data_IF_619293855274
#
_entry.id   IF_619293855274
#
_cell.length_a   1.000
_cell.length_b   1.000
_cell.length_c   1.000
_cell.angle_alpha   90.00
_cell.angle_beta   90.00
_cell.angle_gamma   90.00
#
_symmetry.space_group_name_H-M   'P 1'
#
loop_
_entity.id
_entity.type
_entity.pdbx_description
1 polymer ?
#
# COMPACT_ATOMS: atom_id res chain seq x y z
N UNK A 1 8.05 -26.02 4.85
CA UNK A 1 8.03 -24.49 5.06
C UNK A 1 6.94 -23.60 5.72
N UNK A 2 5.84 -23.95 5.64
CA UNK A 2 5.01 -22.49 6.06
C UNK A 2 4.80 -22.86 8.09
N UNK A 3 5.39 -23.90 8.62
CA UNK A 3 5.84 -23.95 10.44
C UNK A 3 6.75 -22.60 10.76
N UNK A 4 7.70 -22.23 9.62
CA UNK A 4 9.07 -21.27 9.67
C UNK A 4 8.27 -19.84 10.50
N UNK A 5 6.94 -19.89 9.93
CA UNK A 5 6.49 -18.35 9.58
C UNK A 5 5.59 -18.10 10.71
N UNK A 6 5.55 -18.95 11.64
CA UNK A 6 4.65 -19.41 13.15
C UNK A 6 5.78 -18.37 14.24
N UNK A 7 6.96 -18.23 13.74
CA UNK A 7 7.67 -17.42 15.23
C UNK A 7 7.65 -16.25 14.63
N UNK A 8 8.25 -15.83 15.62
CA UNK A 8 8.42 -13.72 15.45
C UNK A 8 9.63 -13.43 15.64
N UNK A 9 10.63 -14.63 14.89
CA UNK A 9 12.27 -14.31 14.62
C UNK A 9 12.38 -12.95 13.74
N UNK A 10 13.53 -12.11 13.64
CA UNK A 10 14.02 -11.37 12.78
C UNK A 10 14.14 -12.01 11.32
N UNK A 11 15.17 -13.09 11.28
CA UNK A 11 15.09 -14.02 10.15
C UNK A 11 14.01 -13.78 9.21
N UNK A 12 12.76 -14.13 10.09
CA UNK A 12 11.38 -14.59 8.80
C UNK A 12 11.41 -13.25 8.18
N UNK A 13 11.15 -12.00 9.24
CA UNK A 13 11.01 -10.89 8.59
C UNK A 13 11.98 -10.60 7.32
N UNK A 14 13.51 -10.97 7.33
CA UNK A 14 14.56 -11.02 6.36
C UNK A 14 13.88 -11.98 5.54
N UNK A 15 13.23 -13.27 5.66
CA UNK A 15 13.06 -14.42 4.68
C UNK A 15 12.13 -13.76 3.72
N UNK A 16 11.16 -13.07 4.33
CA UNK A 16 9.86 -12.09 3.53
C UNK A 16 10.54 -11.51 2.74
N UNK A 17 11.20 -10.52 3.07
CA UNK A 17 11.52 -9.28 2.64
C UNK A 17 11.96 -9.45 1.42
N UNK A 18 13.06 -11.17 1.44
CA UNK A 18 13.64 -11.68 0.23
C UNK A 18 12.71 -12.34 -0.52
N UNK A 19 12.19 -12.97 0.06
CA UNK A 19 10.90 -13.87 -0.96
C UNK A 19 10.04 -12.98 -2.07
N UNK A 20 9.29 -11.40 -1.13
CA UNK A 20 8.73 -10.52 -1.99
C UNK A 20 9.92 -10.13 -3.48
N UNK A 21 11.27 -9.50 -2.83
CA UNK A 21 12.29 -8.99 -3.77
C UNK A 21 12.10 -9.99 -4.90
N UNK A 22 12.89 -11.24 -4.54
CA UNK A 22 13.19 -12.21 -5.43
C UNK A 22 11.77 -12.47 -6.65
N UNK A 23 10.62 -12.61 -5.68
CA UNK A 23 9.29 -12.42 -6.77
C UNK A 23 9.34 -11.17 -7.40
N UNK A 24 9.11 -10.32 -6.63
CA UNK A 24 8.78 -8.99 -8.14
C UNK A 24 10.00 -8.02 -8.82
N UNK A 25 11.71 -8.30 -8.28
CA UNK A 25 12.59 -8.09 -8.57
C UNK A 25 12.93 -8.63 -10.23
N UNK A 26 11.99 -9.37 -10.89
CA UNK A 26 12.72 -10.16 -11.98
C UNK A 26 11.22 -9.32 -12.83
N UNK A 27 10.48 -8.92 -12.03
CA UNK A 27 9.27 -8.61 -12.92
C UNK A 27 9.73 -7.19 -13.39
N UNK A 28 9.81 -6.34 -12.32
CA UNK A 28 10.53 -4.96 -12.47
C UNK A 28 11.51 -5.17 -13.83
N UNK A 29 12.50 -6.20 -13.74
CA UNK A 29 13.58 -6.03 -14.95
C UNK A 29 12.89 -6.63 -16.18
N UNK A 30 12.18 -7.18 -16.07
CA UNK A 30 11.21 -7.85 -17.07
C UNK A 30 10.68 -6.80 -18.94
N UNK A 31 10.73 -5.61 -18.07
CA UNK A 31 10.21 -4.18 -18.67
C UNK A 31 8.75 -4.41 -19.23
N UNK A 32 8.39 -5.22 -17.98
CA UNK A 32 6.76 -5.03 -18.47
C UNK A 32 5.93 -3.90 -18.87
N UNK A 33 4.83 -3.77 -19.71
CA UNK A 33 4.60 -2.95 -20.31
C UNK A 33 3.55 -1.84 -19.02
N UNK A 34 3.83 -0.64 -19.24
CA UNK A 34 3.03 0.44 -17.54
C UNK A 34 1.83 -0.05 -17.94
N UNK A 35 1.03 -0.28 -17.28
CA UNK A 35 -0.43 -0.56 -16.73
C UNK A 35 -1.49 0.65 -16.98
N UNK A 36 -2.77 0.73 -17.83
CA UNK A 36 -3.60 2.06 -17.46
C UNK A 36 -3.35 3.16 -16.41
N UNK A 37 -3.90 2.56 -15.27
CA UNK A 37 -3.83 2.71 -14.02
C UNK A 37 -2.54 3.41 -13.54
N UNK A 38 -1.49 2.92 -13.70
CA UNK A 38 -0.19 3.44 -13.42
C UNK A 38 -0.40 4.76 -14.58
N UNK A 39 -0.37 4.50 -16.12
CA UNK A 39 0.27 5.45 -16.95
C UNK A 39 -0.59 6.67 -16.27
N UNK A 40 -2.25 6.58 -16.34
CA UNK A 40 -2.56 7.24 -15.79
C UNK A 40 -2.64 8.70 -14.69
N UNK A 41 -2.26 7.77 -13.56
CA UNK A 41 -1.29 8.81 -12.64
C UNK A 41 0.32 9.27 -13.01
N UNK A 42 1.20 8.66 -13.88
CA UNK A 42 1.92 8.86 -14.51
C UNK A 42 2.30 10.42 -15.15
N UNK A 43 1.13 10.37 -16.20
CA UNK A 43 0.48 11.61 -16.82
C UNK A 43 0.11 12.73 -16.10
N UNK A 44 -0.70 12.34 -15.23
CA UNK A 44 -1.41 13.94 -14.30
C UNK A 44 -0.50 14.12 -13.70
N UNK A 45 0.77 13.37 -13.05
CA UNK A 45 1.95 14.33 -12.34
C UNK A 45 2.89 14.88 -13.57
N UNK A 46 2.90 14.34 -14.55
CA UNK A 46 3.37 15.22 -15.45
C UNK A 46 3.28 16.49 -15.95
N UNK A 47 1.31 16.19 -16.18
CA UNK A 47 0.73 17.74 -16.55
C UNK A 47 0.88 18.46 -14.77
N UNK A 48 0.86 18.04 -13.89
CA UNK A 48 1.13 19.12 -12.76
C UNK A 48 2.79 19.76 -12.78
N UNK A 49 3.63 18.95 -13.08
CA UNK A 49 4.97 19.26 -13.02
C UNK A 49 5.41 20.31 -14.38
N UNK A 50 4.34 20.24 -15.32
CA UNK A 50 4.11 21.12 -16.50
C UNK A 50 3.51 22.80 -15.76
N UNK A 51 3.13 22.52 -14.66
CA UNK A 51 2.30 23.77 -14.39
C UNK A 51 0.84 23.72 -14.40
N UNK A 52 0.36 22.86 -15.21
CA UNK A 52 -0.78 22.47 -14.65
C UNK A 52 -1.62 21.92 -13.62
N UNK A 53 -2.80 22.44 -13.31
CA UNK A 53 -3.61 22.53 -12.06
C UNK A 53 -4.80 21.44 -12.03
N UNK A 54 -4.67 20.17 -11.33
CA UNK A 54 -5.87 19.47 -11.24
C UNK A 54 -6.97 19.66 -11.10
N UNK A 55 -8.13 19.39 -11.76
CA UNK A 55 -9.23 19.62 -11.59
C UNK A 55 -9.64 21.41 -12.76
N UNK A 56 -8.49 21.90 -12.81
CA UNK A 56 -8.51 23.28 -13.48
C UNK A 56 -8.10 23.14 -15.16
N UNK A 57 -7.31 22.61 -15.56
CA UNK A 57 -6.26 22.43 -16.42
C UNK A 57 -6.26 21.17 -17.32
N UNK A 58 -5.96 20.28 -15.89
CA UNK A 58 -6.27 18.59 -16.36
C UNK A 58 -7.44 18.39 -15.87
N UNK A 59 -8.64 18.14 -17.01
CA UNK A 59 -9.62 17.36 -16.93
C UNK A 59 -9.46 15.79 -16.60
N UNK A 60 -9.07 15.59 -14.99
CA UNK A 60 -9.11 14.37 -14.96
C UNK A 60 -10.71 13.70 -13.54
N UNK A 61 -10.77 12.53 -13.20
CA UNK A 61 -11.69 12.04 -12.51
C UNK A 61 -10.75 11.61 -11.20
N UNK A 62 -9.61 11.49 -10.98
CA UNK A 62 -8.39 11.33 -10.04
C UNK A 62 -8.82 11.98 -8.54
N UNK A 63 -9.04 11.24 -7.73
CA UNK A 63 -9.13 12.03 -6.37
C UNK A 63 -8.19 12.77 -5.71
N UNK A 64 -8.20 13.81 -5.09
CA UNK A 64 -7.48 14.94 -4.98
C UNK A 64 -6.08 14.80 -3.90
N UNK A 65 -6.09 13.65 -3.33
CA UNK A 65 -4.98 12.97 -2.64
C UNK A 65 -4.11 12.59 -3.43
N UNK A 66 -4.65 11.20 -4.67
CA UNK A 66 -3.84 10.70 -5.25
C UNK A 66 -3.23 11.46 -5.94
N UNK A 67 -3.69 12.64 -6.46
CA UNK A 67 -3.00 13.70 -7.92
C UNK A 67 -2.14 14.61 -6.85
N UNK A 68 -2.29 14.60 -5.39
CA UNK A 68 -1.02 15.26 -4.83
C UNK A 68 0.19 14.27 -4.45
N UNK A 69 -0.13 12.86 -4.44
CA UNK A 69 0.75 11.57 -4.61
C UNK A 69 1.73 11.70 -6.14
N UNK A 70 0.78 11.85 -6.61
CA UNK A 70 1.48 11.55 -8.31
C UNK A 70 2.66 12.95 -8.53
N UNK A 71 2.12 13.90 -7.90
CA UNK A 71 3.00 15.13 -8.04
C UNK A 71 4.15 15.37 -7.11
N UNK A 72 3.76 14.89 -6.08
CA UNK A 72 5.04 14.34 -5.41
C UNK A 72 5.86 13.62 -5.76
N UNK A 73 5.86 12.78 -6.39
CA UNK A 73 6.63 11.65 -7.37
C UNK A 73 7.16 12.19 -8.29
N UNK A 74 6.86 12.91 -9.01
CA UNK A 74 7.16 13.94 -10.17
C UNK A 74 8.24 15.53 -9.89
N UNK A 75 8.26 15.31 -8.34
CA UNK A 75 9.38 16.22 -7.57
C UNK A 75 10.95 15.62 -7.93
N UNK A 76 10.93 14.53 -8.08
CA UNK A 76 12.45 13.70 -7.62
C UNK A 76 12.80 13.18 -9.30
N UNK A 77 12.60 13.30 -10.33
CA UNK A 77 12.91 12.79 -11.63
C UNK A 77 11.91 13.28 -12.92
N UNK A 78 12.09 13.66 -14.05
CA UNK A 78 11.30 13.30 -15.22
C UNK A 78 11.09 11.90 -15.34
N UNK A 79 9.56 11.57 -15.53
CA UNK A 79 9.12 9.99 -15.71
C UNK A 79 9.86 9.48 -14.81
N UNK A 80 9.35 9.51 -13.81
CA UNK A 80 10.54 8.21 -12.96
C UNK A 80 9.35 6.98 -12.21
N UNK A 81 9.37 6.35 -14.34
CA UNK A 81 8.79 4.91 -14.35
C UNK A 81 9.25 3.83 -12.36
N UNK A 82 10.51 3.86 -12.56
CA UNK A 82 11.08 3.04 -11.31
C UNK A 82 10.54 3.55 -10.00
N UNK A 83 10.49 4.64 -9.89
CA UNK A 83 9.70 5.21 -8.35
C UNK A 83 8.45 4.93 -8.20
N UNK A 84 7.76 4.92 -9.17
CA UNK A 84 6.32 4.40 -8.92
C UNK A 84 6.28 2.93 -8.54
N UNK A 85 7.02 2.20 -9.52
CA UNK A 85 7.08 0.53 -9.09
C UNK A 85 7.75 0.43 -7.46
N UNK A 86 8.60 1.35 -7.58
CA UNK A 86 9.16 0.71 -5.86
C UNK A 86 7.93 1.58 -5.08
N UNK A 87 7.29 2.29 -5.13
CA UNK A 87 6.79 2.81 -4.45
C UNK A 87 5.22 2.45 -4.16
N UNK A 88 4.73 1.10 -5.16
CA UNK A 88 3.72 0.18 -5.26
C UNK A 88 4.31 -0.54 -4.06
N UNK A 89 5.79 -1.25 -4.40
CA UNK A 89 6.46 -2.42 -3.52
C UNK A 89 6.30 -2.30 -2.29
N UNK A 90 6.97 -0.66 -2.05
CA UNK A 90 6.89 -0.07 -0.74
C UNK A 90 5.80 -0.02 -0.20
N UNK A 91 4.69 0.08 -0.56
CA UNK A 91 3.44 0.57 -0.01
C UNK A 91 3.18 -0.92 -0.37
N UNK A 92 2.95 -2.06 -0.92
CA UNK A 92 2.53 -3.68 -0.44
C UNK A 92 3.00 -3.85 0.67
N UNK A 93 4.53 -3.44 0.88
CA UNK A 93 5.04 -4.26 2.40
C UNK A 93 4.76 -3.75 3.30
N UNK A 94 4.40 -2.44 2.97
CA UNK A 94 4.29 -1.75 4.97
C UNK A 94 2.39 -1.94 5.28
N UNK A 95 1.86 -2.32 3.79
CA UNK A 95 0.64 -3.09 4.30
C UNK A 95 0.26 -4.38 5.05
N UNK A 96 1.22 -5.29 4.16
CA UNK A 96 1.28 -6.58 4.62
C UNK A 96 1.68 -6.83 6.04
N UNK A 97 3.16 -6.01 6.28
CA UNK A 97 3.47 -5.52 7.82
C UNK A 97 2.66 -5.30 8.60
N UNK A 98 1.48 -3.91 8.35
CA UNK A 98 0.78 -3.65 9.45
C UNK A 98 -0.13 -3.99 9.54
N UNK A 99 -1.10 -5.00 8.22
CA UNK A 99 -2.05 -5.79 8.85
C UNK A 99 -1.53 -7.10 9.38
N UNK A 100 -0.10 -7.72 9.58
CA UNK A 100 0.40 -8.58 10.31
C UNK A 100 0.14 -8.01 11.80
N UNK A 101 0.48 -6.93 12.29
CA UNK A 101 0.61 -6.43 13.26
C UNK A 101 -0.91 -6.29 14.17
N UNK A 102 -1.33 -6.45 13.47
CA UNK A 102 -2.98 -5.60 13.42
C UNK A 102 -3.58 -7.04 14.12
N UNK A 103 -3.17 -8.00 12.86
CA UNK A 103 -4.26 -9.50 13.56
C UNK A 103 -3.42 -9.68 14.61
N UNK A 104 -1.72 -10.19 14.58
CA UNK A 104 -1.26 -10.35 16.04
C UNK A 104 -1.85 -10.06 17.45
N UNK A 105 -2.30 -8.81 16.74
CA UNK A 105 -2.43 -7.81 18.68
C UNK A 105 -4.06 -8.37 18.63
N UNK A 106 -4.83 -8.69 17.43
CA UNK A 106 -6.07 -9.37 17.97
C UNK A 106 -6.31 -10.92 18.66
N UNK A 107 -4.78 -11.16 18.49
CA UNK A 107 -4.87 -12.58 18.60
C UNK A 107 -5.69 -13.50 17.60
N UNK A 108 -5.73 -13.18 16.45
CA UNK A 108 -6.74 -14.11 15.39
C UNK A 108 -5.85 -15.03 15.32
N UNK A 109 -4.92 -15.29 15.27
CA UNK A 109 -3.97 -16.53 15.00
C UNK A 109 -3.18 -17.12 16.54
N UNK A 110 -3.00 -18.48 16.81
CA UNK A 110 -3.06 -18.96 18.16
C UNK A 110 -1.15 -18.66 18.13
N UNK A 111 -0.51 -18.63 17.06
CA UNK A 111 0.64 -18.73 16.97
C UNK A 111 1.08 -17.02 16.48
N UNK A 112 1.79 -16.32 16.64
CA UNK A 112 2.10 -14.75 16.38
C UNK A 112 3.24 -15.36 15.34
N UNK A 113 2.88 -15.16 14.47
CA UNK A 113 3.63 -15.08 13.32
C UNK A 113 3.82 -14.32 11.83
N UNK A 114 4.43 -13.98 10.95
CA UNK A 114 4.45 -13.87 9.85
C UNK A 114 3.85 -13.80 8.78
N UNK A 115 3.15 -15.37 8.91
CA UNK A 115 1.89 -16.07 8.11
C UNK A 115 1.09 -14.88 7.98
N UNK A 116 0.21 -13.95 8.28
CA UNK A 116 -0.80 -12.77 7.49
C UNK A 116 0.25 -12.20 6.45
N UNK A 117 1.19 -11.42 7.41
CA UNK A 117 2.15 -10.50 5.69
C UNK A 117 2.32 -11.75 4.60
N UNK A 118 2.76 -12.65 5.18
CA UNK A 118 3.11 -13.71 3.75
C UNK A 118 2.09 -14.09 2.73
N UNK A 119 0.81 -13.66 3.23
CA UNK A 119 -0.10 -14.42 2.19
C UNK A 119 -0.52 -13.42 1.81
N UNK A 120 -0.69 -11.93 2.48
CA UNK A 120 -1.26 -10.85 1.76
C UNK A 120 -0.46 -10.27 0.72
N UNK A 121 1.21 -10.74 0.39
CA UNK A 121 2.31 -10.32 -0.31
C UNK A 121 1.99 -11.26 -1.42
N UNK A 122 2.05 -12.66 -1.17
CA UNK A 122 1.26 -13.73 -2.10
C UNK A 122 0.45 -13.03 -3.35
N UNK A 123 -0.89 -13.08 -2.22
CA UNK A 123 -1.76 -12.54 -2.85
C UNK A 123 -1.34 -11.39 -3.78
N UNK A 124 -1.03 -10.29 -2.54
CA UNK A 124 -0.80 -8.78 -3.73
C UNK A 124 0.16 -9.07 -4.75
N UNK A 125 0.64 -9.64 -4.85
CA UNK A 125 1.92 -9.84 -5.63
C UNK A 125 1.44 -10.84 -7.25
N UNK A 126 0.32 -11.26 -6.85
CA UNK A 126 -0.52 -11.99 -7.82
C UNK A 126 -1.90 -11.04 -8.39
N UNK A 127 -2.14 -10.04 -7.46
CA UNK A 127 -3.26 -9.33 -8.04
C UNK A 127 -2.51 -8.32 -8.84
N UNK A 128 -2.90 -7.81 -10.14
CA UNK A 128 -3.02 -6.89 -11.02
C UNK A 128 -2.41 -5.50 -10.57
N UNK A 129 -4.08 -4.88 -9.93
CA UNK A 129 -4.09 -4.11 -9.09
C UNK A 129 -3.42 -3.33 -7.87
N UNK A 130 -2.73 -4.67 -7.64
CA UNK A 130 -1.74 -3.99 -6.13
C UNK A 130 -0.42 -4.47 -6.39
N UNK A 131 -0.33 -4.44 -8.07
CA UNK A 131 1.15 -5.15 -7.93
C UNK A 131 1.78 -3.62 -8.50
N UNK A 132 0.92 -2.53 -8.90
CA UNK A 132 1.23 -1.07 -9.64
C UNK A 132 0.50 -0.07 -8.79
N UNK A 133 1.30 1.32 -9.03
CA UNK A 133 0.84 2.20 -8.18
C UNK A 133 -0.43 2.76 -8.91
N UNK A 134 -1.43 2.75 -7.94
CA UNK A 134 -2.53 2.89 -8.27
C UNK A 134 -3.51 4.02 -6.96
N UNK A 135 -4.42 4.38 -7.64
CA UNK A 135 -5.26 5.46 -6.44
C UNK A 135 -5.60 4.61 -5.21
N UNK A 136 -6.13 3.34 -6.13
CA UNK A 136 -6.57 2.50 -5.08
C UNK A 136 -5.64 1.67 -3.94
N UNK A 137 -4.01 1.20 -4.58
CA UNK A 137 -3.42 1.06 -3.64
C UNK A 137 -2.83 1.94 -2.28
N UNK A 138 -3.21 2.97 -2.78
CA UNK A 138 -3.13 4.07 -2.22
C UNK A 138 -3.75 4.49 -1.03
N UNK A 139 -5.45 4.46 -0.91
CA UNK A 139 -6.40 4.51 -0.50
C UNK A 139 -6.78 3.14 0.48
N UNK A 140 -6.48 1.73 -0.13
CA UNK A 140 -6.21 0.68 0.54
C UNK A 140 -5.21 0.70 1.57
N UNK A 141 -3.92 1.74 1.60
CA UNK A 141 -3.10 2.11 2.98
C UNK A 141 -4.02 2.50 4.09
N UNK A 142 -4.87 3.60 4.01
CA UNK A 142 -5.50 4.07 5.25
C UNK A 142 -6.83 3.09 5.40
N UNK A 143 -7.16 2.28 4.46
CA UNK A 143 -7.96 1.46 4.83
C UNK A 143 -7.42 0.28 5.71
N UNK A 144 -6.21 -0.30 5.79
CA UNK A 144 -5.95 -1.15 6.56
C UNK A 144 -5.29 -0.18 7.59
N UNK A 145 -4.73 0.63 7.74
CA UNK A 145 -4.74 1.58 9.21
C UNK A 145 -5.62 2.31 9.88
N UNK A 146 -6.97 2.23 9.24
CA UNK A 146 -7.76 2.38 9.90
C UNK A 146 -8.34 0.68 10.83
N UNK A 147 -8.20 -0.11 9.85
CA UNK A 147 -8.61 -1.77 10.26
C UNK A 147 -8.00 -1.63 12.01
N UNK A 148 -6.87 -1.21 12.16
CA UNK A 148 -5.90 -1.15 13.13
C UNK A 148 -6.47 -0.29 14.53
N UNK A 149 -7.60 0.83 14.21
CA UNK A 149 -8.28 0.88 15.25
C UNK A 149 -10.04 1.14 15.76
N UNK A 150 -10.65 -0.07 14.46
CA UNK A 150 -11.67 -0.58 14.04
C UNK A 150 -11.43 -2.08 14.83
N UNK A 151 -11.15 -2.55 15.37
CA UNK A 151 -10.52 -3.56 15.85
C UNK A 151 -10.05 -4.00 17.23
N UNK A 152 -11.32 -3.94 18.29
CA UNK A 152 -11.17 -3.55 19.57
C UNK A 152 -10.02 -4.92 20.12
N UNK A 153 -9.15 -4.47 20.98
CA UNK A 153 -8.67 -5.28 21.71
C UNK A 153 -9.48 -5.93 22.86
N UNK A 154 -9.94 -7.02 23.47
CA UNK A 154 -11.12 -7.79 24.09
C UNK A 154 -11.03 -6.73 25.44
N UNK A 155 -9.62 -5.92 26.16
CA UNK A 155 -10.09 -5.33 27.52
C UNK A 155 -10.41 -3.90 27.14
N UNK A 156 -9.78 -3.22 25.87
CA UNK A 156 -10.28 -1.93 25.86
C UNK A 156 -11.77 -1.37 26.07
N UNK A 157 -12.04 -0.89 26.87
CA UNK A 157 -13.49 -0.42 26.69
C UNK A 157 -13.90 0.66 25.13
N UNK A 158 -15.63 1.29 25.34
CA UNK A 158 -15.53 1.87 24.27
C UNK A 158 -14.82 2.97 23.89
N UNK A 159 -13.77 3.44 23.21
CA UNK A 159 -12.84 4.64 23.24
C UNK A 159 -13.00 5.18 21.88
N UNK A 160 -13.70 6.65 22.06
CA UNK A 160 -13.93 7.55 21.39
C UNK A 160 -12.93 7.81 19.95
N UNK A 161 -12.07 7.94 20.99
CA UNK A 161 -10.51 8.14 20.12
C UNK A 161 -10.30 7.53 18.75
N UNK A 162 -10.77 6.06 19.36
CA UNK A 162 -10.41 4.88 18.44
C UNK A 162 -11.27 5.30 17.18
N UNK A 163 -12.28 5.35 17.54
CA UNK A 163 -13.83 5.34 16.77
C UNK A 163 -13.29 6.14 15.32
N UNK A 164 -12.83 7.71 16.38
CA UNK A 164 -12.39 9.10 15.37
C UNK A 164 -11.66 8.63 14.11
N UNK A 165 -10.55 8.45 15.39
CA UNK A 165 -9.37 7.68 14.14
C UNK A 165 -9.82 6.72 13.06
N UNK A 166 -10.10 5.91 13.06
CA UNK A 166 -11.13 4.97 12.07
C UNK A 166 -11.50 5.79 11.24
N UNK A 167 -12.56 6.50 11.41
CA UNK A 167 -13.18 7.34 10.24
C UNK A 167 -12.78 8.25 9.52
N UNK A 168 -11.70 9.02 10.56
CA UNK A 168 -10.47 10.12 9.62
C UNK A 168 -9.92 9.30 8.81
N UNK A 169 -9.25 8.17 8.94
CA UNK A 169 -8.73 7.35 8.59
C UNK A 169 -9.32 6.64 6.55
N UNK A 170 -10.51 6.28 7.23
CA UNK A 170 -11.72 6.04 5.86
C UNK A 170 -11.92 7.09 5.14
N UNK A 171 -11.82 8.59 6.19
CA UNK A 171 -11.93 9.42 5.12
C UNK A 171 -11.09 9.92 4.18
N UNK A 172 -9.85 9.74 4.27
CA UNK A 172 -8.54 9.93 3.81
C UNK A 172 -8.81 8.69 2.97
N UNK A 173 -8.85 7.98 2.95
CA UNK A 173 -8.64 6.80 2.25
C UNK A 173 -9.84 7.34 0.71
N UNK A 174 -11.17 7.73 1.25
CA UNK A 174 -11.87 8.04 0.25
C UNK A 174 -11.48 9.29 -0.49
N UNK A 175 -10.51 9.87 0.03
CA UNK A 175 -10.12 11.32 -0.94
C UNK A 175 -8.53 10.63 -2.19
N UNK A 176 -8.58 9.35 -2.34
CA UNK A 176 -7.58 8.63 -3.08
C UNK A 176 -8.62 7.54 -4.04
N UNK A 177 -9.73 8.02 -4.28
CA UNK A 177 -10.84 6.67 -4.86
C UNK A 177 -11.67 8.05 -5.74
#
# INVERSE_FOLDING_TARGET
MLRFFRSSLPAQLLLLLVLVLALRLPLLWLGLPVSAAELRLLLLGEGMRAGAWPYRDLYDSTAPLAAATAGAIELAWNRPVLLYRLGALGILLFQALRLNTVLNRADVHPERGYLAALTYLVVGSLSTQLDELSPLLIGHTFIILALSALLPTSREGYDNRRLFRAGFLIGLAALCY
#
